data_IF_718407561022
#
_entry.id   IF_718407561022
#
_cell.length_a   1.000
_cell.length_b   1.000
_cell.length_c   1.000
_cell.angle_alpha   90.00
_cell.angle_beta   90.00
_cell.angle_gamma   90.00
#
_symmetry.space_group_name_H-M   'P 1'
#
loop_
_entity.id
_entity.type
_entity.pdbx_description
1 polymer ?
#
# COMPACT_ATOMS: atom_id res chain seq x y z
N UNK A 1 14.83 -9.43 -8.55
CA UNK A 1 14.99 -11.15 -8.00
C UNK A 1 15.77 -11.65 -8.58
N UNK A 2 16.16 -12.40 -7.46
CA UNK A 2 17.40 -13.66 -7.09
C UNK A 2 17.50 -15.08 -7.79
N UNK A 3 18.19 -15.08 -8.81
CA UNK A 3 18.40 -16.78 -9.29
C UNK A 3 19.66 -17.17 -8.31
N UNK A 4 18.99 -18.34 -8.08
CA UNK A 4 19.98 -19.45 -7.39
C UNK A 4 19.29 -20.66 -8.08
N UNK A 5 20.95 -21.30 -8.36
CA UNK A 5 21.03 -21.97 -8.84
C UNK A 5 21.64 -23.56 -8.24
N UNK A 6 20.45 -24.83 -8.03
CA UNK A 6 21.02 -26.28 -7.47
C UNK A 6 21.91 -26.95 -8.59
N UNK A 7 23.56 -26.84 -8.25
CA UNK A 7 24.66 -27.75 -9.14
C UNK A 7 24.18 -28.96 -9.80
N UNK A 8 23.39 -29.61 -8.25
CA UNK A 8 23.11 -30.95 -8.40
C UNK A 8 22.13 -31.59 -9.57
N UNK A 9 21.30 -30.90 -9.65
CA UNK A 9 20.42 -30.89 -10.41
C UNK A 9 20.10 -30.08 -11.80
N UNK A 10 21.56 -29.07 -11.37
CA UNK A 10 20.70 -27.98 -13.11
C UNK A 10 19.57 -27.05 -13.07
N UNK A 11 19.18 -26.81 -12.03
CA UNK A 11 17.69 -26.49 -11.95
C UNK A 11 17.79 -24.59 -11.02
N UNK A 12 17.51 -23.95 -11.72
CA UNK A 12 17.43 -22.38 -11.64
C UNK A 12 15.81 -22.13 -10.38
N UNK A 13 16.10 -21.60 -9.99
CA UNK A 13 15.28 -21.41 -8.88
C UNK A 13 15.26 -19.97 -9.13
N UNK A 14 13.73 -18.97 -8.64
CA UNK A 14 13.92 -17.29 -8.80
C UNK A 14 13.23 -16.95 -6.63
N UNK A 15 14.05 -16.19 -6.42
CA UNK A 15 13.88 -15.60 -5.04
C UNK A 15 13.33 -14.45 -5.31
N UNK A 16 12.31 -13.79 -4.72
CA UNK A 16 11.77 -12.25 -4.84
C UNK A 16 12.79 -11.76 -3.57
N UNK A 17 12.95 -10.34 -3.89
CA UNK A 17 14.39 -9.67 -3.07
C UNK A 17 13.43 -8.42 -2.59
N UNK A 18 12.47 -8.47 -2.91
CA UNK A 18 11.47 -7.41 -2.37
C UNK A 18 9.79 -7.82 -2.68
N UNK A 19 8.86 -7.02 -2.04
CA UNK A 19 7.43 -7.68 -1.76
C UNK A 19 6.67 -7.58 -3.30
N UNK A 20 7.58 -6.12 -4.43
CA UNK A 20 6.86 -6.02 -5.25
C UNK A 20 7.25 -7.07 -6.37
N UNK A 21 8.05 -8.25 -6.52
CA UNK A 21 8.58 -8.89 -7.12
C UNK A 21 7.86 -10.67 -6.92
N UNK A 22 6.90 -10.46 -5.72
CA UNK A 22 6.31 -11.46 -4.99
C UNK A 22 4.93 -11.99 -5.52
N UNK A 23 4.77 -13.04 -6.28
CA UNK A 23 3.21 -13.69 -6.48
C UNK A 23 1.83 -13.31 -5.36
N UNK A 24 1.60 -13.95 -5.66
CA UNK A 24 0.11 -13.40 -4.90
C UNK A 24 0.09 -14.59 -3.17
N UNK A 25 0.64 -15.29 -3.84
CA UNK A 25 0.80 -16.45 -2.39
C UNK A 25 2.04 -15.91 -1.46
N UNK A 26 3.41 -15.93 -2.20
CA UNK A 26 4.35 -15.01 -1.43
C UNK A 26 4.31 -14.14 -0.67
N UNK A 27 3.40 -13.05 -1.48
CA UNK A 27 3.14 -11.63 -1.07
C UNK A 27 2.24 -12.20 0.31
N UNK A 28 1.69 -12.83 0.61
CA UNK A 28 0.50 -13.20 1.20
C UNK A 28 1.16 -13.40 2.59
N UNK A 29 2.23 -14.88 2.49
CA UNK A 29 2.73 -15.52 3.49
C UNK A 29 4.19 -14.43 3.84
N UNK A 30 4.83 -13.33 2.97
CA UNK A 30 5.67 -12.63 3.59
C UNK A 30 5.05 -11.94 4.35
N UNK A 31 3.60 -11.28 3.96
CA UNK A 31 2.94 -10.23 4.89
C UNK A 31 2.62 -10.57 6.28
N UNK A 32 2.37 -11.80 6.30
CA UNK A 32 1.94 -12.29 7.47
C UNK A 32 3.22 -12.45 8.48
N UNK A 33 4.46 -12.43 8.14
CA UNK A 33 5.60 -12.80 8.74
C UNK A 33 6.26 -11.79 9.11
N UNK A 34 6.31 -11.06 8.15
CA UNK A 34 5.96 -8.86 8.85
C UNK A 34 5.70 -8.63 9.83
N UNK A 35 3.98 -9.25 10.01
CA UNK A 35 3.51 -8.77 11.03
C UNK A 35 4.12 -8.82 12.25
N UNK A 36 4.54 -10.53 12.02
CA UNK A 36 4.85 -11.62 13.26
C UNK A 36 6.12 -10.69 13.52
N UNK A 37 6.96 -10.39 12.93
CA UNK A 37 8.23 -9.88 12.84
C UNK A 37 8.23 -8.58 13.81
N UNK A 38 6.92 -7.25 13.03
CA UNK A 38 6.74 -6.46 13.91
C UNK A 38 5.94 -5.80 14.78
N UNK A 39 5.57 -6.89 15.70
CA UNK A 39 4.34 -7.13 16.94
C UNK A 39 5.63 -8.01 17.69
N UNK A 40 6.83 -7.87 17.39
CA UNK A 40 8.03 -9.03 18.25
C UNK A 40 7.30 -10.83 18.28
N UNK A 41 6.65 -10.96 17.41
CA UNK A 41 5.86 -12.44 17.74
C UNK A 41 7.37 -13.43 17.65
N UNK A 42 7.96 -13.04 16.25
CA UNK A 42 8.98 -13.94 16.02
C UNK A 42 10.47 -13.06 15.91
N UNK A 43 11.75 -13.68 16.26
CA UNK A 43 12.52 -12.83 15.90
C UNK A 43 13.17 -13.12 14.87
N UNK A 44 13.75 -11.98 14.22
CA UNK A 44 14.35 -11.68 13.25
C UNK A 44 14.68 -13.08 12.23
N UNK A 45 15.59 -13.50 12.84
CA UNK A 45 16.27 -14.89 12.92
C UNK A 45 15.44 -15.82 12.03
N UNK A 46 14.49 -16.10 12.78
CA UNK A 46 13.25 -17.12 12.24
C UNK A 46 12.95 -16.21 11.65
N UNK A 47 12.15 -15.24 10.79
CA UNK A 47 11.75 -14.79 10.23
C UNK A 47 12.23 -14.82 8.91
N UNK A 48 13.95 -14.28 8.99
CA UNK A 48 14.00 -14.79 7.62
C UNK A 48 14.51 -16.44 7.30
N UNK A 49 14.42 -17.19 8.52
CA UNK A 49 14.62 -18.80 7.70
C UNK A 49 12.73 -19.11 7.08
N UNK A 50 12.21 -18.90 7.64
CA UNK A 50 10.55 -18.54 7.80
C UNK A 50 10.41 -18.07 6.13
N UNK A 51 11.03 -16.86 5.93
CA UNK A 51 10.62 -16.12 4.72
C UNK A 51 11.21 -17.10 3.23
N UNK A 52 12.20 -17.54 3.67
CA UNK A 52 13.05 -18.79 2.76
C UNK A 52 12.09 -20.03 2.43
N UNK A 53 11.48 -20.23 3.59
CA UNK A 53 10.37 -21.59 3.03
C UNK A 53 9.35 -21.04 2.36
N UNK A 54 8.65 -19.80 2.91
CA UNK A 54 7.69 -19.26 2.31
C UNK A 54 7.65 -18.84 0.67
N UNK A 55 8.82 -18.23 0.23
CA UNK A 55 10.00 -17.62 -1.26
C UNK A 55 9.65 -18.41 -1.99
N UNK A 56 10.27 -19.67 -1.51
CA UNK A 56 10.60 -20.60 -2.04
C UNK A 56 9.42 -21.79 -2.59
N UNK A 57 8.40 -21.94 -1.64
CA UNK A 57 7.32 -22.45 -1.94
C UNK A 57 7.77 -24.35 -1.22
N UNK A 58 8.90 -24.07 0.03
CA UNK A 58 9.63 -25.75 0.77
C UNK A 58 8.55 -25.54 2.23
N UNK A 59 8.44 -26.78 1.93
CA UNK A 59 7.93 -27.73 3.34
C UNK A 59 9.15 -27.70 4.08
N UNK A 60 9.42 -27.47 5.38
CA UNK A 60 10.32 -28.09 6.10
C UNK A 60 9.97 -29.61 6.62
N UNK A 61 10.68 -30.20 5.81
CA UNK A 61 11.59 -31.31 6.06
C UNK A 61 12.59 -32.06 7.28
N UNK A 62 11.99 -32.78 7.96
CA UNK A 62 13.33 -33.37 8.96
C UNK A 62 14.10 -34.57 8.41
N UNK A 63 14.75 -34.54 8.24
CA UNK A 63 16.03 -35.49 7.46
C UNK A 63 16.41 -37.13 8.60
N UNK A 64 16.40 -38.39 8.49
CA UNK A 64 16.62 -39.03 9.42
C UNK A 64 18.39 -38.79 9.85
N UNK A 65 18.98 -38.76 8.86
CA UNK A 65 20.40 -38.64 9.07
C UNK A 65 20.61 -37.14 9.11
N UNK A 66 21.15 -37.01 10.55
CA UNK A 66 21.82 -36.63 11.23
C UNK A 66 22.80 -34.90 10.29
N UNK A 67 23.50 -36.06 9.66
CA UNK A 67 24.46 -35.17 8.64
C UNK A 67 23.72 -34.36 7.70
N UNK A 68 23.16 -35.23 6.75
CA UNK A 68 21.75 -33.93 5.76
C UNK A 68 21.24 -33.19 6.24
N UNK A 69 20.77 -33.26 7.35
CA UNK A 69 20.02 -32.18 8.51
C UNK A 69 20.82 -31.23 8.30
N UNK A 70 21.86 -30.68 9.08
CA UNK A 70 22.88 -30.27 9.46
C UNK A 70 23.46 -29.42 8.04
N UNK A 71 23.62 -29.93 6.86
CA UNK A 71 23.97 -29.41 5.83
C UNK A 71 22.72 -28.72 5.32
N UNK A 72 21.41 -28.90 5.38
CA UNK A 72 20.21 -28.53 4.74
C UNK A 72 20.07 -27.45 5.58
N UNK A 73 19.64 -27.38 6.75
CA UNK A 73 19.57 -26.21 8.13
C UNK A 73 20.93 -25.37 7.39
N UNK A 74 22.26 -25.46 7.01
CA UNK A 74 22.86 -24.52 6.86
C UNK A 74 23.29 -23.47 5.35
N UNK A 75 22.41 -24.24 4.75
CA UNK A 75 22.55 -24.22 2.97
C UNK A 75 20.69 -23.21 3.37
N UNK A 76 19.92 -23.18 4.52
CA UNK A 76 18.51 -22.52 4.20
C UNK A 76 19.22 -21.36 5.34
N UNK A 77 19.86 -21.30 6.41
CA UNK A 77 21.04 -20.42 7.17
C UNK A 77 21.43 -19.02 5.51
N UNK A 78 21.94 -19.94 4.83
CA UNK A 78 22.56 -18.98 4.55
C UNK A 78 21.63 -18.44 3.12
N UNK A 79 20.80 -19.04 2.81
CA UNK A 79 19.67 -18.56 1.91
C UNK A 79 18.66 -17.40 2.73
N UNK A 80 18.83 -17.29 3.93
CA UNK A 80 17.74 -16.60 4.84
C UNK A 80 18.44 -15.47 4.85
N UNK A 81 20.23 -15.16 4.23
CA UNK A 81 20.72 -13.79 4.42
C UNK A 81 20.30 -13.05 3.48
N UNK A 82 19.57 -13.51 1.94
CA UNK A 82 18.97 -12.78 0.77
C UNK A 82 18.01 -12.64 1.23
N UNK A 83 17.36 -12.41 2.16
CA UNK A 83 15.84 -11.83 2.88
C UNK A 83 16.28 -10.43 3.58
N UNK A 84 17.73 -10.29 3.52
CA UNK A 84 17.72 -8.87 4.31
C UNK A 84 17.63 -8.17 3.25
N UNK A 85 17.45 -7.89 1.83
CA UNK A 85 17.65 -7.91 0.79
C UNK A 85 15.96 -6.69 0.50
N UNK A 86 14.93 -7.60 1.73
CA UNK A 86 13.56 -6.71 1.47
C UNK A 86 14.33 -5.68 2.62
N UNK A 87 14.45 -5.50 3.20
CA UNK A 87 15.04 -4.40 3.76
C UNK A 87 16.31 -2.94 3.52
N UNK A 88 16.03 -1.79 4.21
CA UNK A 88 17.24 -0.94 4.08
C UNK A 88 17.52 -0.21 5.22
N UNK A 89 18.81 -0.22 5.42
CA UNK A 89 19.22 0.51 6.47
C UNK A 89 18.52 1.69 6.40
N UNK A 90 18.13 2.25 7.97
CA UNK A 90 17.75 3.26 8.69
C UNK A 90 18.54 3.47 9.33
N UNK A 91 18.07 5.27 10.00
CA UNK A 91 19.26 5.33 11.26
C UNK A 91 19.30 4.48 12.38
N UNK A 92 20.22 3.95 12.82
CA UNK A 92 20.67 3.32 14.07
C UNK A 92 20.50 2.01 14.37
N UNK A 93 21.21 1.43 12.82
CA UNK A 93 20.94 -0.09 12.59
C UNK A 93 19.69 -0.79 12.30
N UNK A 94 18.04 0.16 12.45
CA UNK A 94 16.81 0.15 12.37
C UNK A 94 16.67 -0.56 10.77
N UNK A 95 16.54 -1.74 10.65
CA UNK A 95 15.96 -2.48 9.85
C UNK A 95 14.57 -1.63 9.00
N UNK A 96 14.46 -0.96 7.82
CA UNK A 96 13.32 -0.79 7.75
C UNK A 96 12.65 -1.14 5.95
N UNK A 97 11.74 -1.67 6.52
CA UNK A 97 10.97 -2.19 5.29
C UNK A 97 10.94 -1.60 3.47
N UNK A 98 11.38 -2.14 2.67
CA UNK A 98 11.32 -1.38 1.35
C UNK A 98 10.24 -1.34 1.06
N UNK A 99 9.62 -0.25 0.70
CA UNK A 99 7.77 0.14 0.29
C UNK A 99 7.72 1.30 -0.62
N UNK A 100 8.26 0.72 -2.23
CA UNK A 100 8.22 1.55 -2.98
C UNK A 100 7.59 0.59 -4.39
N UNK A 101 6.22 0.06 -4.10
CA UNK A 101 5.89 -0.63 -5.29
C UNK A 101 3.99 0.14 -5.06
N UNK A 102 3.51 -0.33 -6.30
CA UNK A 102 2.39 0.30 -6.27
C UNK A 102 1.24 -0.77 -6.99
N UNK A 103 1.88 -1.74 -7.38
CA UNK A 103 1.25 -2.67 -8.07
C UNK A 103 0.51 -3.55 -7.13
N UNK A 104 -0.75 -4.19 -7.00
CA UNK A 104 -1.60 -4.50 -5.92
C UNK A 104 -1.53 -6.29 -6.56
N UNK A 105 -0.90 -6.91 -5.68
CA UNK A 105 -0.61 -8.14 -6.00
C UNK A 105 -1.62 -9.42 -5.37
N UNK A 106 -2.71 -8.56 -4.48
CA UNK A 106 -4.23 -9.49 -4.09
C UNK A 106 -4.92 -8.29 -4.48
N UNK A 107 -5.07 -8.25 -5.90
CA UNK A 107 -6.08 -7.68 -6.51
C UNK A 107 -7.72 -8.26 -6.36
N UNK A 108 -7.51 -9.58 -6.56
CA UNK A 108 -8.54 -10.50 -6.51
C UNK A 108 -9.01 -11.06 -5.52
N UNK A 109 -9.52 -11.06 -4.44
CA UNK A 109 -9.80 -11.95 -3.29
C UNK A 109 -10.82 -12.65 -3.19
N UNK A 110 -10.93 -13.85 -2.63
CA UNK A 110 -12.28 -14.65 -2.58
C UNK A 110 -12.18 -14.90 -1.04
N UNK A 111 -13.96 -14.12 -0.22
CA UNK A 111 -14.27 -14.26 0.94
C UNK A 111 -15.90 -15.23 0.59
N UNK A 112 -15.59 -16.43 1.24
CA UNK A 112 -17.18 -16.95 1.64
C UNK A 112 -17.44 -17.31 -0.03
N UNK A 113 -17.18 -18.03 -0.71
CA UNK A 113 -17.41 -18.00 -2.28
C UNK A 113 -17.75 -17.15 -3.67
N UNK A 114 -17.62 -15.42 -2.70
CA UNK A 114 -17.86 -14.54 -3.58
C UNK A 114 -16.07 -14.12 -3.88
N UNK A 115 -16.00 -13.22 -4.97
CA UNK A 115 -14.76 -12.39 -5.17
C UNK A 115 -14.95 -10.89 -5.25
N UNK A 116 -14.06 -10.37 -4.28
CA UNK A 116 -14.20 -9.03 -4.31
C UNK A 116 -13.15 -8.46 -4.92
N UNK A 117 -12.81 -7.35 -5.60
CA UNK A 117 -11.86 -6.69 -6.06
C UNK A 117 -11.41 -5.42 -5.19
N UNK A 118 -9.88 -5.10 -5.33
CA UNK A 118 -8.98 -4.57 -4.34
C UNK A 118 -8.89 -3.23 -5.51
N UNK A 119 -7.96 -2.06 -5.09
CA UNK A 119 -7.63 -1.28 -5.98
C UNK A 119 -6.85 -1.76 -7.25
N UNK A 120 -6.87 -0.77 -8.15
CA UNK A 120 -6.21 -1.39 -9.05
C UNK A 120 -4.77 -1.27 -9.08
N UNK A 121 -3.65 -1.27 -9.61
CA UNK A 121 -2.12 -0.61 -9.62
C UNK A 121 -2.34 0.92 -9.34
N UNK A 122 -1.17 1.57 -9.08
CA UNK A 122 -1.23 2.64 -8.84
C UNK A 122 -2.30 3.06 -8.26
N UNK A 123 -3.52 2.53 -7.66
CA UNK A 123 -4.95 3.24 -7.28
C UNK A 123 -5.41 3.76 -7.95
N UNK A 124 -5.67 3.81 -9.44
CA UNK A 124 -5.69 4.75 -10.58
C UNK A 124 -7.47 4.39 -10.48
N UNK A 125 -8.50 3.60 -10.17
CA UNK A 125 -10.04 3.27 -9.91
C UNK A 125 -10.16 3.78 -8.74
N UNK A 126 -9.48 4.68 -7.76
CA UNK A 126 -9.73 5.41 -6.26
C UNK A 126 -10.32 6.48 -6.69
N UNK A 127 -12.07 6.41 -5.79
CA UNK A 127 -12.54 7.85 -5.32
C UNK A 127 -11.47 8.34 -4.39
N UNK A 128 -11.99 9.85 -4.34
CA UNK A 128 -11.45 11.22 -3.22
C UNK A 128 -11.78 10.44 -2.02
N UNK A 129 -13.49 10.20 -1.75
CA UNK A 129 -13.94 9.80 -0.56
C UNK A 129 -13.40 8.34 0.02
N UNK A 130 -13.39 7.56 -0.95
CA UNK A 130 -13.11 6.50 -0.81
C UNK A 130 -11.39 6.88 -0.28
N UNK A 131 -10.64 7.28 -0.64
CA UNK A 131 -9.08 6.97 -0.39
C UNK A 131 -9.23 7.68 1.28
N UNK A 132 -10.00 9.35 1.52
CA UNK A 132 -10.17 10.09 2.67
C UNK A 132 -9.99 8.96 3.95
N UNK A 133 -11.67 8.31 3.41
CA UNK A 133 -11.97 7.33 4.59
C UNK A 133 -10.84 6.21 4.65
N UNK A 134 -10.64 5.42 3.64
CA UNK A 134 -9.03 4.40 3.91
C UNK A 134 -7.68 5.29 4.81
N UNK A 135 -7.55 6.25 4.54
CA UNK A 135 -6.44 6.89 4.94
C UNK A 135 -6.80 7.42 6.77
N UNK A 136 -7.85 7.39 6.98
CA UNK A 136 -8.45 7.85 8.58
C UNK A 136 -8.33 6.65 9.45
N UNK A 137 -8.70 5.64 8.69
CA UNK A 137 -8.91 3.97 8.99
C UNK A 137 -7.32 3.36 9.29
N UNK A 138 -6.55 4.01 8.04
CA UNK A 138 -5.05 3.53 8.27
C UNK A 138 -4.33 4.12 9.26
N UNK A 139 -4.58 5.74 9.73
CA UNK A 139 -4.20 6.02 10.54
C UNK A 139 -4.58 5.81 12.53
N UNK A 140 -5.83 5.58 12.30
CA UNK A 140 -6.25 5.10 13.28
C UNK A 140 -5.77 3.51 13.80
N UNK A 141 -5.41 2.47 12.57
CA UNK A 141 -4.47 1.61 12.67
C UNK A 141 -3.12 1.88 13.50
N UNK A 142 -2.71 2.83 12.91
CA UNK A 142 -1.26 3.12 12.85
C UNK A 142 -0.81 3.73 14.69
N UNK A 143 -2.07 4.47 15.17
CA UNK A 143 -2.01 4.64 16.13
C UNK A 143 -2.49 3.90 17.44
N UNK A 144 -3.72 3.05 17.11
CA UNK A 144 -4.34 1.92 18.28
C UNK A 144 -3.52 0.92 17.80
N UNK A 145 -3.34 0.02 17.36
CA UNK A 145 -2.60 -0.97 16.82
C UNK A 145 -3.95 -1.89 16.83
N UNK A 146 -5.28 -1.54 16.69
CA UNK A 146 -6.43 -2.55 16.78
C UNK A 146 -6.47 -2.77 15.50
N UNK A 147 -6.19 -4.25 15.55
CA UNK A 147 -6.99 -5.53 13.95
C UNK A 147 -7.85 -5.05 13.61
N UNK A 148 -9.27 -4.62 13.71
CA UNK A 148 -10.46 -4.29 13.77
C UNK A 148 -9.77 -3.33 12.54
N UNK A 149 -9.30 -2.36 12.60
CA UNK A 149 -9.29 -1.01 11.50
C UNK A 149 -8.09 -1.42 9.88
N UNK A 150 -7.45 -2.52 10.44
CA UNK A 150 -7.23 -3.37 9.01
C UNK A 150 -8.33 -4.15 8.29
N UNK A 151 -9.59 -4.66 8.84
CA UNK A 151 -10.50 -5.18 8.30
C UNK A 151 -11.30 -3.96 8.13
N UNK A 152 -11.90 -2.66 8.28
CA UNK A 152 -12.01 -1.71 7.74
C UNK A 152 -11.35 -0.73 6.70
N UNK A 153 -10.19 -1.15 6.76
CA UNK A 153 -8.95 -0.90 5.69
C UNK A 153 -9.49 -1.45 4.46
N UNK A 154 -9.57 -2.87 4.51
CA UNK A 154 -10.10 -3.87 3.63
C UNK A 154 -11.48 -3.60 2.75
N UNK A 155 -12.53 -3.22 3.80
CA UNK A 155 -13.81 -3.34 3.62
C UNK A 155 -13.97 -2.04 2.87
N UNK A 156 -12.77 -0.94 3.04
CA UNK A 156 -13.03 0.39 2.16
C UNK A 156 -12.58 0.40 0.65
N UNK A 157 -11.56 -0.40 0.58
CA UNK A 157 -11.02 -0.65 -0.83
C UNK A 157 -12.04 -1.98 -1.70
N UNK A 158 -11.38 -3.43 -0.88
CA UNK A 158 -12.21 -4.16 -1.35
C UNK A 158 -13.72 -4.59 -1.64
N UNK A 159 -14.12 -4.50 -2.87
CA UNK A 159 -16.35 -4.53 -3.30
C UNK A 159 -16.12 -5.78 -4.04
N UNK A 160 -17.55 -6.37 -3.96
CA UNK A 160 -17.68 -7.37 -5.17
C UNK A 160 -17.79 -6.84 -6.55
N UNK A 161 -17.91 -7.19 -7.57
CA UNK A 161 -17.71 -6.05 -8.96
C UNK A 161 -19.12 -6.23 -9.07
N UNK A 162 -19.07 -5.03 -10.02
CA UNK A 162 -20.73 -4.91 -10.63
C UNK A 162 -21.16 -5.78 -11.47
N UNK A 163 -22.86 -5.77 -11.19
CA UNK A 163 -23.39 -6.96 -12.02
C UNK A 163 -23.45 -6.62 -13.58
N UNK A 164 -22.93 -5.54 -14.24
CA UNK A 164 -23.09 -5.66 -15.29
C UNK A 164 -21.49 -6.04 -16.21
N UNK A 165 -20.57 -5.70 -15.15
CA UNK A 165 -19.05 -6.66 -15.27
C UNK A 165 -19.41 -8.16 -15.58
N UNK A 166 -20.17 -8.40 -14.55
CA UNK A 166 -20.27 -9.78 -14.78
C UNK A 166 -20.99 -10.50 -15.31
N UNK A 167 -22.33 -9.57 -16.18
CA UNK A 167 -22.41 -10.18 -17.77
C UNK A 167 -21.83 -10.17 -18.54
N UNK A 168 -19.97 -9.61 -18.49
CA UNK A 168 -19.55 -9.57 -20.10
C UNK A 168 -18.96 -8.13 -20.09
N UNK A 169 -19.56 -7.02 -19.65
CA UNK A 169 -19.03 -5.33 -19.81
C UNK A 169 -17.52 -5.07 -19.68
N UNK A 170 -16.90 -4.85 -20.69
CA UNK A 170 -15.13 -4.45 -20.35
C UNK A 170 -15.34 -3.50 -18.94
N UNK A 171 -13.64 -3.75 -18.48
CA UNK A 171 -13.63 -2.79 -17.54
C UNK A 171 -12.99 -1.96 -18.05
N UNK A 172 -12.87 -0.90 -19.34
CA UNK A 172 -12.93 0.21 -20.14
C UNK A 172 -13.80 0.66 -19.88
N UNK A 173 -15.06 -0.05 -20.33
CA UNK A 173 -16.55 0.67 -20.12
C UNK A 173 -16.87 1.29 -18.75
N UNK A 174 -16.21 0.70 -17.88
CA UNK A 174 -16.61 1.30 -16.40
C UNK A 174 -15.33 2.01 -15.87
N UNK A 175 -14.74 2.65 -16.97
CA UNK A 175 -13.79 3.68 -16.26
C UNK A 175 -12.65 3.20 -15.42
N UNK A 176 -12.27 2.05 -16.04
CA UNK A 176 -11.55 0.99 -15.05
C UNK A 176 -11.60 0.48 -13.91
N UNK A 177 -13.00 1.16 -13.25
CA UNK A 177 -13.25 0.41 -11.71
C UNK A 177 -14.73 -0.72 -12.08
N UNK A 178 -14.10 -1.83 -12.04
CA UNK A 178 -15.15 -3.05 -12.02
C UNK A 178 -15.90 -3.09 -10.63
N UNK A 179 -15.80 -2.56 -9.45
CA UNK A 179 -15.68 -2.73 -8.44
C UNK A 179 -17.30 -2.11 -7.83
N UNK A 180 -18.38 -2.77 -7.12
CA UNK A 180 -19.55 -1.75 -6.84
C UNK A 180 -19.04 -0.49 -6.29
N UNK A 181 -19.82 0.07 -6.46
CA UNK A 181 -19.85 1.81 -6.07
C UNK A 181 -19.41 1.74 -4.64
N UNK A 182 -18.53 2.58 -3.92
CA UNK A 182 -18.34 3.14 -2.60
C UNK A 182 -19.58 3.29 -2.10
N UNK A 183 -19.69 2.71 -0.61
CA UNK A 183 -20.67 3.61 0.06
C UNK A 183 -20.30 3.00 1.84
N UNK A 184 -19.92 4.08 2.66
CA UNK A 184 -19.50 4.15 3.30
C UNK A 184 -20.84 3.45 4.56
N UNK A 185 -21.81 3.61 4.46
CA UNK A 185 -22.56 2.11 5.42
C UNK A 185 -22.56 1.68 5.50
N UNK A 186 -22.15 0.62 4.51
CA UNK A 186 -21.83 -0.96 4.05
C UNK A 186 -20.78 -1.14 4.85
N UNK A 187 -19.33 -0.21 4.95
CA UNK A 187 -18.28 -1.05 5.10
C UNK A 187 -17.98 -1.58 6.42
N UNK A 188 -18.92 -1.31 7.44
CA UNK A 188 -18.52 -2.36 8.69
C UNK A 188 -19.36 -3.36 8.77
N UNK A 189 -20.37 -3.71 8.06
CA UNK A 189 -20.73 -5.20 7.83
C UNK A 189 -19.70 -6.28 6.85
N UNK A 190 -19.08 -5.48 6.08
CA UNK A 190 -18.77 -5.63 5.07
C UNK A 190 -17.08 -6.40 5.94
N UNK A 191 -16.47 -5.43 6.69
CA UNK A 191 -15.59 -5.58 7.50
C UNK A 191 -15.68 -6.42 8.49
N UNK A 192 -16.67 -7.20 9.19
CA UNK A 192 -16.87 -8.26 9.51
C UNK A 192 -16.60 -10.01 8.54
N UNK A 193 -16.90 -9.41 7.74
CA UNK A 193 -16.54 -11.08 6.42
C UNK A 193 -15.18 -11.01 6.48
N UNK A 194 -14.25 -10.10 6.40
CA UNK A 194 -13.23 -9.68 5.89
C UNK A 194 -12.17 -10.34 7.58
N UNK A 195 -13.08 -10.65 8.64
CA UNK A 195 -11.69 -11.19 9.43
C UNK A 195 -11.81 -12.76 9.47
N UNK A 196 -12.87 -13.00 8.45
CA UNK A 196 -12.63 -14.60 7.93
C UNK A 196 -11.23 -14.61 6.66
N UNK A 197 -10.83 -13.84 6.66
CA UNK A 197 -9.80 -14.02 5.27
C UNK A 197 -8.56 -14.27 6.30
N UNK A 198 -7.17 -15.18 5.30
CA UNK A 198 -6.33 -15.52 5.68
C UNK A 198 -5.57 -13.83 6.19
N UNK A 199 -4.95 -13.91 7.51
CA UNK A 199 -4.78 -12.26 7.73
C UNK A 199 -3.31 -11.71 7.10
N UNK A 200 -2.49 -12.64 6.74
CA UNK A 200 -1.50 -12.15 5.43
C UNK A 200 -1.80 -11.37 4.14
N UNK A 201 -3.90 -11.93 3.80
CA UNK A 201 -3.94 -10.95 2.77
C UNK A 201 -4.37 -9.64 3.60
N UNK A 202 -4.99 -9.49 4.92
CA UNK A 202 -5.31 -8.49 5.32
C UNK A 202 -4.18 -7.47 5.77
N UNK A 203 -3.13 -8.06 6.18
CA UNK A 203 -1.78 -6.99 6.66
C UNK A 203 -1.21 -6.62 5.01
N UNK A 204 -1.16 -7.43 4.35
CA UNK A 204 -0.68 -7.33 3.02
C UNK A 204 -0.93 -6.12 2.49
N UNK A 205 -2.26 -6.13 2.33
CA UNK A 205 -3.41 -4.95 1.73
C UNK A 205 -2.84 -3.42 2.35
N UNK A 206 -2.84 -3.78 3.94
CA UNK A 206 -2.37 -2.20 4.50
C UNK A 206 -0.93 -2.14 4.20
N UNK A 207 0.19 -3.36 3.95
CA UNK A 207 1.17 -2.55 3.07
C UNK A 207 1.29 -1.81 2.57
N UNK A 208 0.31 -2.65 1.27
CA UNK A 208 0.08 -1.99 -0.41
C UNK A 208 -0.15 -0.50 0.38
N UNK A 209 -0.48 -0.38 0.61
CA UNK A 209 -1.55 0.80 1.32
C UNK A 209 -0.36 2.18 1.99
N UNK A 210 0.21 1.44 2.76
CA UNK A 210 1.67 1.94 3.47
C UNK A 210 2.01 2.45 2.03
N UNK A 211 2.83 1.41 1.68
CA UNK A 211 3.54 1.86 0.01
C UNK A 211 2.94 3.25 -0.91
N UNK A 212 1.95 2.93 -0.82
CA UNK A 212 1.40 3.71 -1.78
C UNK A 212 1.40 5.28 -0.97
N UNK A 213 1.26 5.53 0.43
CA UNK A 213 1.44 6.56 1.28
C UNK A 213 2.63 7.32 1.01
N UNK A 214 3.71 6.12 1.42
CA UNK A 214 5.55 6.60 0.53
C UNK A 214 5.22 7.03 -1.00
N UNK A 215 4.90 6.13 -1.45
CA UNK A 215 5.04 6.63 -3.22
C UNK A 215 4.05 8.39 -3.14
N UNK A 216 3.20 8.39 -2.87
CA UNK A 216 2.39 9.66 -2.67
C UNK A 216 3.41 10.77 -2.38
N UNK A 217 4.13 10.38 -0.93
CA UNK A 217 4.64 11.83 -0.74
C UNK A 217 6.50 11.93 -1.47
N UNK A 218 6.92 10.95 -2.06
CA UNK A 218 8.22 11.24 -2.65
C UNK A 218 7.98 10.98 -4.62
N UNK A 219 6.76 10.77 -4.75
CA UNK A 219 6.74 10.37 -6.60
C UNK A 219 6.76 11.96 -7.26
N UNK A 220 7.75 11.40 -8.03
CA UNK A 220 7.75 12.52 -9.47
C UNK A 220 7.09 11.68 -10.82
N UNK A 221 5.69 12.44 -10.70
CA UNK A 221 4.96 11.48 -12.15
C UNK A 221 4.85 12.32 -13.26
N UNK A 222 5.51 11.36 -14.35
CA UNK A 222 4.73 12.23 -15.78
C UNK A 222 3.52 12.55 -16.42
N UNK A 223 3.33 13.40 -16.31
CA UNK A 223 1.73 13.85 -16.86
C UNK A 223 2.10 15.02 -17.75
N UNK A 224 1.36 14.64 -19.22
CA UNK A 224 1.68 15.09 -19.87
C UNK A 224 3.01 15.42 -21.18
N UNK A 225 3.69 14.50 -20.41
CA UNK A 225 5.11 15.29 -21.32
C UNK A 225 5.84 15.92 -20.00
N UNK A 226 5.64 16.13 -18.78
CA UNK A 226 5.98 17.22 -17.97
C UNK A 226 5.94 15.84 -17.06
N UNK A 227 7.52 16.48 -16.03
CA UNK A 227 7.37 15.80 -14.35
C UNK A 227 7.27 16.53 -13.30
N UNK A 228 6.20 15.80 -12.34
CA UNK A 228 5.58 16.64 -11.57
C UNK A 228 6.03 16.54 -10.34
N UNK A 229 6.30 16.91 -9.53
CA UNK A 229 6.97 16.56 -7.98
C UNK A 229 6.03 16.89 -7.05
N UNK A 230 4.93 15.74 -6.45
CA UNK A 230 3.91 15.41 -6.09
C UNK A 230 4.35 15.92 -4.21
N UNK A 231 5.76 15.27 -4.09
CA UNK A 231 6.46 15.74 -2.59
C UNK A 231 5.75 17.01 -2.05
N UNK A 232 5.54 18.37 -3.43
CA UNK A 232 5.18 19.23 -2.51
C UNK A 232 3.55 19.47 -2.14
N UNK A 233 2.68 18.40 -2.03
CA UNK A 233 1.72 18.20 -1.80
C UNK A 233 1.93 18.13 0.34
N UNK A 234 3.09 17.61 0.24
CA UNK A 234 2.98 16.74 1.67
C UNK A 234 4.45 17.56 2.58
N UNK A 235 4.88 18.66 2.24
CA UNK A 235 5.17 19.06 3.17
C UNK A 235 4.91 19.72 4.13
N UNK A 236 4.91 19.86 5.00
CA UNK A 236 5.00 21.01 6.27
C UNK A 236 5.29 22.39 5.74
N UNK A 237 4.21 23.06 6.05
CA UNK A 237 4.30 24.53 6.12
C UNK A 237 5.18 24.84 7.47
N UNK A 238 6.32 25.23 7.56
CA UNK A 238 7.30 25.37 8.38
C UNK A 238 7.30 26.39 8.82
N UNK A 239 6.49 27.47 7.70
CA UNK A 239 5.83 28.79 9.02
C UNK A 239 4.22 28.88 9.50
N UNK A 240 3.73 27.82 9.40
CA UNK A 240 2.19 27.95 10.06
C UNK A 240 2.57 27.51 11.39
N UNK A 241 1.70 28.29 12.22
CA UNK A 241 1.66 28.32 13.87
C UNK A 241 0.72 26.52 14.01
N UNK A 242 1.61 25.98 14.68
CA UNK A 242 0.92 24.63 15.22
C UNK A 242 -0.01 24.82 16.52
N UNK A 243 -1.37 24.85 15.58
CA UNK A 243 -2.85 24.94 16.43
C UNK A 243 -2.25 23.37 17.74
N UNK A 244 -2.48 23.81 18.69
CA UNK A 244 -2.69 22.50 19.99
C UNK A 244 -4.17 21.75 19.86
N UNK A 245 -5.02 22.38 18.89
CA UNK A 245 -6.54 21.61 18.76
C UNK A 245 -6.50 20.60 17.61
N UNK A 246 -7.07 19.68 17.70
CA UNK A 246 -6.35 18.73 16.39
C UNK A 246 -7.77 19.04 14.92
N UNK A 247 -6.94 19.24 13.78
CA UNK A 247 -7.57 19.25 12.40
C UNK A 247 -8.18 18.51 12.09
N UNK A 248 -9.07 18.64 11.15
CA UNK A 248 -9.90 17.58 10.50
C UNK A 248 -8.65 16.53 9.57
N UNK A 249 -7.63 16.97 9.38
CA UNK A 249 -6.53 16.29 8.31
C UNK A 249 -6.87 16.81 6.62
N UNK A 250 -7.20 15.28 6.19
CA UNK A 250 -7.44 15.88 4.81
C UNK A 250 -9.00 15.88 4.68
N UNK A 251 -9.73 15.79 5.50
CA UNK A 251 -11.18 16.15 5.22
C UNK A 251 -11.07 17.58 5.30
N UNK A 252 -10.18 18.61 6.29
CA UNK A 252 -10.29 19.91 5.66
C UNK A 252 -10.42 20.07 4.62
N UNK A 253 -9.65 19.90 3.70
CA UNK A 253 -8.93 19.55 2.10
C UNK A 253 -10.21 18.82 1.31
N UNK A 254 -11.19 18.28 1.45
CA UNK A 254 -12.29 18.28 0.70
C UNK A 254 -13.25 19.58 1.33
N UNK A 255 -13.20 19.72 2.58
CA UNK A 255 -13.99 20.99 2.60
C UNK A 255 -13.86 22.42 1.38
N UNK A 256 -12.12 22.75 1.69
CA UNK A 256 -11.48 23.39 0.91
C UNK A 256 -11.52 23.37 -0.19
N UNK A 257 -11.66 22.36 -0.91
CA UNK A 257 -12.57 22.43 -2.11
C UNK A 257 -13.10 22.33 -2.81
N UNK A 258 -14.72 21.59 -1.88
CA UNK A 258 -15.57 22.27 -2.19
C UNK A 258 -16.55 23.65 -2.35
N UNK A 259 -15.73 24.44 -1.19
CA UNK A 259 -15.56 25.77 -1.08
C UNK A 259 -15.40 26.51 -2.50
N UNK A 260 -14.00 25.99 -3.33
CA UNK A 260 -13.32 26.62 -4.52
C UNK A 260 -14.56 26.45 -5.37
N UNK A 261 -15.66 25.67 -5.28
CA UNK A 261 -16.58 25.19 -6.37
C UNK A 261 -16.16 24.64 -7.65
N UNK A 262 -14.77 24.40 -7.93
CA UNK A 262 -14.34 23.64 -8.89
C UNK A 262 -14.52 22.75 -9.82
N UNK A 263 -14.80 21.56 -8.49
CA UNK A 263 -15.44 19.95 -8.36
C UNK A 263 -16.60 20.05 -7.99
N UNK A 264 -17.60 21.22 -7.73
CA UNK A 264 -19.35 21.32 -7.43
C UNK A 264 -19.54 21.24 -6.23
N UNK A 265 -20.03 20.12 -5.58
CA UNK A 265 -20.79 20.18 -4.10
C UNK A 265 -19.72 18.74 -3.48
N UNK A 266 -19.59 19.02 -2.22
CA UNK A 266 -18.93 18.19 -1.29
C UNK A 266 -18.97 16.26 -2.05
N UNK A 267 -20.53 16.37 -2.13
CA UNK A 267 -20.81 14.74 -2.36
C UNK A 267 -20.50 14.65 -4.00
N UNK A 268 -20.19 15.35 -4.64
CA UNK A 268 -19.35 15.22 -6.36
C UNK A 268 -18.25 15.08 -6.22
N UNK A 269 -17.31 15.76 -5.66
CA UNK A 269 -15.69 15.99 -5.04
C UNK A 269 -15.27 14.38 -4.41
N UNK A 270 -16.42 13.66 -3.70
CA UNK A 270 -15.79 12.43 -3.00
C UNK A 270 -16.02 11.63 -4.32
N UNK A 271 -16.55 11.74 -4.94
CA UNK A 271 -16.77 10.82 -6.31
C UNK A 271 -15.97 10.68 -7.42
N UNK A 272 -15.38 12.19 -7.44
CA UNK A 272 -14.10 12.66 -8.07
C UNK A 272 -13.08 11.35 -8.04
N UNK A 273 -11.99 10.78 -9.34
CA UNK A 273 -10.66 10.39 -9.37
C UNK A 273 -9.91 10.62 -8.63
N UNK A 274 -9.41 10.04 -7.54
CA UNK A 274 -7.91 10.63 -6.73
C UNK A 274 -7.30 11.29 -7.32
N UNK A 275 -6.84 10.88 -8.66
CA UNK A 275 -5.59 11.48 -9.12
C UNK A 275 -5.85 12.67 -10.35
N UNK A 276 -7.18 12.57 -9.84
CA UNK A 276 -7.79 14.31 -11.10
C UNK A 276 -7.13 15.19 -9.81
N UNK A 277 -7.88 14.95 -8.51
CA UNK A 277 -7.60 15.90 -7.46
C UNK A 277 -6.46 16.62 -6.52
N UNK A 278 -5.78 14.95 -6.57
CA UNK A 278 -4.08 15.18 -6.55
C UNK A 278 -3.56 15.81 -8.00
N UNK A 279 -4.08 16.05 -9.03
CA UNK A 279 -3.34 17.08 -9.74
C UNK A 279 -3.79 18.14 -9.48
N UNK A 280 -5.10 18.63 -9.51
CA UNK A 280 -5.47 19.91 -8.96
C UNK A 280 -4.78 20.50 -7.94
N UNK A 281 -4.56 19.45 -6.64
CA UNK A 281 -4.20 20.29 -5.63
C UNK A 281 -2.88 20.76 -5.65
N UNK A 282 -1.86 19.52 -6.43
CA UNK A 282 -0.61 20.07 -7.38
C UNK A 282 0.07 21.58 -8.21
N UNK A 283 -1.81 21.64 -8.79
CA UNK A 283 -1.74 22.80 -9.85
C UNK A 283 -1.88 24.31 -9.02
N UNK A 284 -2.49 24.13 -8.02
CA UNK A 284 -2.59 25.33 -6.91
C UNK A 284 -1.75 25.02 -5.61
N UNK A 285 -0.95 24.35 -5.60
CA UNK A 285 -0.20 24.62 -4.26
C UNK A 285 1.08 25.20 -5.36
N UNK A 286 1.06 24.65 -6.21
CA UNK A 286 2.51 25.13 -7.37
C UNK A 286 2.34 26.68 -7.75
N UNK A 287 0.90 27.06 -7.97
CA UNK A 287 0.72 28.51 -8.25
C UNK A 287 0.65 29.65 -7.05
N UNK A 288 0.51 29.05 -5.82
CA UNK A 288 0.73 29.63 -4.35
C UNK A 288 2.04 29.45 -4.23
N UNK A 289 3.01 28.94 -4.55
CA UNK A 289 4.48 29.07 -4.06
C UNK A 289 5.27 30.14 -5.13
N UNK A 290 4.75 29.97 -6.45
CA UNK A 290 5.24 30.69 -7.29
C UNK A 290 5.06 32.21 -7.32
N UNK A 291 3.55 32.36 -6.55
CA UNK A 291 3.21 33.99 -6.49
C UNK A 291 4.06 34.31 -4.72
N UNK A 292 4.46 33.54 -4.41
CA UNK A 292 5.01 34.17 -3.12
C UNK A 292 6.62 34.10 -2.72
N UNK A 293 7.27 33.34 -3.88
CA UNK A 293 8.48 33.48 -4.51
C UNK A 293 8.24 34.68 -5.57
N UNK A 294 7.42 35.26 -6.03
CA UNK A 294 7.27 36.61 -6.85
C UNK A 294 7.33 37.67 -5.92
N UNK A 295 6.39 37.69 -4.69
CA UNK A 295 6.32 38.48 -3.40
C UNK A 295 7.40 38.77 -3.38
N UNK A 296 8.46 37.78 -2.73
CA UNK A 296 9.49 37.79 -1.70
C UNK A 296 10.77 38.49 -3.16
N UNK A 297 10.84 38.38 -4.15
CA UNK A 297 11.66 38.54 -5.11
C UNK A 297 11.42 40.25 -5.13
N UNK A 298 10.26 40.90 -5.00
CA UNK A 298 10.20 42.16 -5.31
C UNK A 298 10.14 42.85 -4.22
N UNK A 299 10.35 42.38 -2.81
CA UNK A 299 10.44 42.58 -1.42
C UNK A 299 11.95 43.07 -1.12
N UNK A 300 12.46 42.21 -1.77
CA UNK A 300 14.36 41.88 -1.86
C UNK A 300 14.54 42.65 -3.02
N UNK A 301 14.09 43.19 -4.25
CA UNK A 301 14.49 44.67 -5.07
C UNK A 301 14.77 45.93 -4.50
N UNK A 302 13.55 46.31 -3.74
CA UNK A 302 13.53 47.61 -2.76
C UNK A 302 14.37 48.01 -1.29
#
# INVERSE_FOLDING_TARGET
MITLEIPETRRKMYMPSDLSECDTRQYNEISMLIHQLQHQEIPYEVFRVHAVYALLDMEPVEDEDKVAQEEKMANIYRLSELVDDFFEEGEGDIRILKQYYVHNPIFKIKLIGKNYYGPSDGFENIKFGEYIDALHVFTEYNTTKDKNYLYHLMATMYRPAKSIFKKGVSSESLNGDIRKNYNVHGVTDWAKGFQNLYFGQVYGFYLLFASFQKYLASAKIYWQGRELDLSILFEEDTDTFKSDIPGLGMKSLLFTLAESGVFGSKKELEKENLWEILMRMYDLTKRDRDFKAQQEALKNKK
#
